data_IF_592068499189
#
_entry.id   IF_592068499189
#
_cell.length_a   1.000
_cell.length_b   1.000
_cell.length_c   1.000
_cell.angle_alpha   90.00
_cell.angle_beta   90.00
_cell.angle_gamma   90.00
#
_symmetry.space_group_name_H-M   'P 1'
#
loop_
_entity.id
_entity.type
_entity.pdbx_description
1 polymer ?
#
# COMPACT_ATOMS: atom_id res chain seq x y z
N UNK A 1 7.47 -8.31 16.87
CA UNK A 1 8.63 -8.97 17.50
C UNK A 1 9.00 -10.18 17.10
N UNK A 2 9.49 -10.89 15.92
CA UNK A 2 10.52 -11.83 15.50
C UNK A 2 11.30 -12.46 15.90
N UNK A 3 11.17 -14.01 15.77
CA UNK A 3 12.75 -14.76 16.12
C UNK A 3 13.47 -14.62 17.47
N UNK A 4 12.14 -14.49 18.33
CA UNK A 4 12.69 -14.76 19.97
C UNK A 4 11.91 -15.84 20.43
N UNK A 5 12.65 -17.12 20.90
CA UNK A 5 11.88 -17.97 21.67
C UNK A 5 11.58 -17.83 22.95
N UNK A 6 12.47 -16.49 23.37
CA UNK A 6 12.35 -16.43 25.08
C UNK A 6 10.74 -15.45 25.62
N UNK A 7 10.65 -14.62 24.15
CA UNK A 7 9.41 -14.32 24.49
C UNK A 7 8.18 -15.25 24.76
N UNK A 8 7.19 -14.99 25.87
CA UNK A 8 5.71 -15.54 25.88
C UNK A 8 5.04 -14.11 26.14
N UNK A 9 3.50 -14.29 25.35
CA UNK A 9 2.34 -14.02 25.35
C UNK A 9 1.57 -14.53 25.71
N UNK A 10 1.00 -13.72 27.15
CA UNK A 10 -0.25 -13.98 27.52
C UNK A 10 -1.61 -13.44 27.67
N UNK A 11 -2.10 -13.55 26.14
CA UNK A 11 -3.30 -13.02 25.78
C UNK A 11 -4.65 -12.77 26.74
N UNK A 12 -4.78 -13.33 27.90
CA UNK A 12 -5.69 -13.64 28.48
C UNK A 12 -5.45 -12.33 29.70
N UNK A 13 -4.03 -12.65 30.23
CA UNK A 13 -3.70 -11.60 30.89
C UNK A 13 -3.29 -10.47 30.78
N UNK A 14 -2.95 -10.06 29.13
CA UNK A 14 -2.47 -8.84 28.78
C UNK A 14 -0.72 -8.86 29.25
N UNK A 15 -0.36 -9.65 29.62
CA UNK A 15 1.32 -9.94 29.92
C UNK A 15 2.37 -10.56 29.02
N UNK A 16 2.95 -9.67 28.72
CA UNK A 16 4.56 -10.33 28.30
C UNK A 16 5.21 -10.80 28.88
N UNK A 17 6.17 -11.72 29.04
CA UNK A 17 7.49 -12.25 29.63
C UNK A 17 8.47 -13.03 28.80
N UNK A 18 9.56 -13.05 29.59
CA UNK A 18 10.85 -13.83 29.04
C UNK A 18 11.39 -14.69 29.89
N UNK A 19 12.00 -15.79 29.00
CA UNK A 19 12.34 -16.98 29.65
C UNK A 19 13.68 -16.02 30.39
N UNK A 20 14.32 -16.53 31.83
CA UNK A 20 15.47 -16.07 32.36
C UNK A 20 15.29 -14.74 33.11
N UNK A 21 13.41 -14.21 33.02
CA UNK A 21 13.63 -12.64 33.49
C UNK A 21 12.77 -12.89 34.39
N UNK A 22 12.25 -12.14 35.56
CA UNK A 22 11.26 -12.32 36.69
C UNK A 22 10.30 -11.00 35.93
N UNK A 23 10.73 -10.19 35.33
CA UNK A 23 9.58 -9.02 34.97
C UNK A 23 8.93 -9.36 34.13
N UNK A 24 7.80 -8.72 34.29
CA UNK A 24 6.71 -9.10 33.58
C UNK A 24 6.14 -7.58 32.95
N UNK A 25 5.80 -7.23 31.96
CA UNK A 25 5.37 -5.88 31.07
C UNK A 25 3.57 -6.46 31.05
N UNK A 26 3.00 -5.08 31.28
CA UNK A 26 1.67 -4.69 30.84
C UNK A 26 1.56 -4.26 29.66
N UNK A 27 -0.01 -3.57 29.49
CA UNK A 27 0.11 -2.88 28.89
C UNK A 27 0.24 -1.43 29.12
N UNK A 28 1.38 -0.07 28.30
CA UNK A 28 1.73 0.57 28.65
C UNK A 28 3.05 0.84 29.52
N UNK A 29 3.65 -0.41 29.28
CA UNK A 29 5.30 -0.39 29.43
C UNK A 29 6.09 -0.37 28.61
N UNK A 30 6.94 0.67 28.79
CA UNK A 30 8.30 0.33 27.60
C UNK A 30 8.91 -0.54 27.76
N UNK A 31 9.68 -0.83 26.73
CA UNK A 31 10.67 -2.00 26.53
C UNK A 31 11.28 -1.43 25.02
N UNK A 32 12.54 -1.19 24.34
CA UNK A 32 13.37 -0.67 23.62
C UNK A 32 13.74 -2.37 22.96
N UNK A 33 13.57 -2.21 21.59
CA UNK A 33 14.22 -3.16 20.63
C UNK A 33 15.61 -2.76 19.88
N UNK A 34 16.49 -3.91 20.12
CA UNK A 34 17.71 -3.71 19.03
C UNK A 34 18.09 -4.68 18.34
N UNK A 35 17.16 -4.95 16.71
CA UNK A 35 17.24 -5.62 15.94
C UNK A 35 18.36 -5.94 15.31
N UNK A 36 19.32 -5.61 15.21
CA UNK A 36 20.65 -5.70 14.74
C UNK A 36 21.51 -6.47 15.75
N UNK A 37 21.03 -6.44 17.02
CA UNK A 37 22.03 -7.09 17.84
C UNK A 37 20.85 -8.17 18.64
N UNK A 38 19.32 -8.72 18.35
CA UNK A 38 18.96 -9.60 18.83
C UNK A 38 18.50 -9.18 20.09
N UNK A 39 18.70 -7.94 21.06
CA UNK A 39 18.02 -7.12 22.22
C UNK A 39 17.15 -6.78 22.73
N UNK A 40 16.58 -7.15 24.01
CA UNK A 40 15.18 -6.34 24.51
C UNK A 40 15.79 -5.85 25.80
N UNK A 41 15.45 -4.29 25.70
CA UNK A 41 16.19 -3.50 26.66
C UNK A 41 14.82 -3.32 27.68
N UNK A 42 14.81 -3.46 29.28
CA UNK A 42 13.79 -2.89 30.01
C UNK A 42 14.22 -1.83 30.18
N UNK A 43 13.79 -0.95 29.66
CA UNK A 43 13.75 0.23 29.49
C UNK A 43 13.45 1.59 28.05
N UNK A 44 13.07 2.75 28.45
CA UNK A 44 12.37 3.60 27.35
C UNK A 44 13.93 4.00 26.82
N UNK A 45 14.46 3.61 26.04
CA UNK A 45 15.85 4.28 25.10
C UNK A 45 15.52 5.38 24.20
N UNK A 46 16.25 6.10 24.61
CA UNK A 46 16.45 7.62 23.31
C UNK A 46 16.65 6.92 21.85
N UNK A 47 16.29 7.20 21.03
CA UNK A 47 16.07 6.71 19.37
C UNK A 47 17.00 8.29 18.76
N UNK A 48 18.34 8.35 17.86
CA UNK A 48 18.06 9.11 16.77
C UNK A 48 18.10 8.82 15.76
N UNK A 49 17.02 10.01 14.71
CA UNK A 49 17.17 9.15 13.48
C UNK A 49 18.77 9.56 13.01
N UNK A 50 19.22 8.49 12.11
CA UNK A 50 20.09 8.26 11.51
C UNK A 50 20.34 9.12 10.26
N UNK A 51 19.87 10.07 9.98
CA UNK A 51 19.82 11.32 8.72
C UNK A 51 19.99 12.83 9.74
N UNK A 52 19.77 12.31 11.25
CA UNK A 52 20.44 13.23 11.89
C UNK A 52 22.25 13.66 12.54
N UNK A 53 22.33 12.61 12.26
CA UNK A 53 23.96 12.03 12.37
C UNK A 53 24.85 12.71 11.56
N UNK A 54 25.66 13.79 11.67
CA UNK A 54 26.58 14.40 10.65
C UNK A 54 27.83 13.63 10.03
N UNK A 55 27.80 12.50 10.93
CA UNK A 55 29.06 11.15 10.73
C UNK A 55 28.55 10.17 9.67
N UNK A 56 27.07 10.34 9.75
CA UNK A 56 26.45 9.19 8.78
C UNK A 56 26.05 9.83 7.14
N UNK A 57 25.79 11.46 7.41
CA UNK A 57 25.78 12.02 6.12
C UNK A 57 27.06 12.37 5.63
N UNK A 58 28.03 12.97 6.04
CA UNK A 58 29.69 12.62 5.65
C UNK A 58 29.91 11.10 4.95
N UNK A 59 29.40 9.94 5.42
CA UNK A 59 30.02 8.75 4.82
C UNK A 59 28.84 8.42 3.60
N UNK A 60 27.58 9.10 4.02
CA UNK A 60 27.01 8.62 2.71
C UNK A 60 26.99 9.80 1.63
N UNK A 61 27.14 10.75 2.02
CA UNK A 61 28.45 11.84 0.61
C UNK A 61 29.42 11.15 -0.24
N UNK A 62 30.29 10.42 0.80
CA UNK A 62 31.18 9.71 0.71
C UNK A 62 30.96 8.54 -0.55
N UNK A 63 29.78 7.67 -0.14
CA UNK A 63 29.84 6.61 -0.64
C UNK A 63 29.35 7.03 -2.10
N UNK A 64 28.11 8.17 -2.13
CA UNK A 64 27.66 8.73 -3.46
C UNK A 64 28.66 9.07 -4.60
N UNK A 65 29.78 9.20 -4.31
CA UNK A 65 31.25 9.56 -4.88
C UNK A 65 31.64 8.52 -5.95
N UNK A 66 31.17 6.98 -5.46
CA UNK A 66 31.73 6.07 -5.67
C UNK A 66 30.80 5.16 -6.43
N UNK A 67 29.44 5.31 -6.03
CA UNK A 67 28.19 4.38 -6.53
C UNK A 67 27.93 4.49 -8.29
N UNK A 68 27.72 3.77 -8.52
CA UNK A 68 27.64 3.91 -9.69
C UNK A 68 25.62 3.97 -10.05
N UNK A 69 25.20 3.38 -9.89
CA UNK A 69 23.63 3.01 -9.89
C UNK A 69 22.90 3.74 -8.96
N UNK A 70 21.72 4.05 -9.44
CA UNK A 70 20.55 5.01 -8.47
C UNK A 70 19.95 4.51 -8.31
N UNK A 71 19.57 4.99 -6.53
CA UNK A 71 18.37 4.09 -6.16
C UNK A 71 17.00 4.51 -5.52
N UNK A 72 16.20 3.71 -6.24
CA UNK A 72 14.88 3.36 -6.62
C UNK A 72 13.96 3.36 -5.32
N UNK A 73 13.39 3.49 -4.76
CA UNK A 73 12.66 2.80 -3.14
C UNK A 73 11.08 2.10 -3.47
N UNK A 74 10.52 1.31 -2.83
CA UNK A 74 8.86 1.06 -2.53
C UNK A 74 8.78 2.24 -1.97
N UNK A 75 7.66 3.15 -2.62
CA UNK A 75 6.40 3.52 -2.11
C UNK A 75 4.74 3.86 -2.08
N UNK A 76 3.76 3.96 -1.50
CA UNK A 76 2.70 3.38 -1.87
C UNK A 76 2.18 4.13 -1.83
N UNK A 77 2.46 5.33 -0.64
CA UNK A 77 1.21 6.62 -0.56
C UNK A 77 2.22 8.03 -0.42
N UNK A 78 1.07 8.94 -0.60
CA UNK A 78 2.29 10.34 -0.44
C UNK A 78 3.36 10.70 0.77
N UNK A 79 2.92 9.77 1.62
CA UNK A 79 3.56 10.13 3.13
C UNK A 79 4.31 8.85 2.98
N UNK A 80 4.80 8.31 2.32
CA UNK A 80 5.98 7.06 2.02
C UNK A 80 6.69 7.88 1.46
N UNK A 81 6.62 8.70 0.56
CA UNK A 81 7.40 9.24 -0.85
C UNK A 81 7.99 10.23 0.10
N UNK A 82 6.95 10.99 0.84
CA UNK A 82 7.96 11.86 1.29
C UNK A 82 8.94 11.45 2.51
N UNK A 83 9.14 10.58 2.93
CA UNK A 83 9.81 9.70 3.77
C UNK A 83 10.77 9.15 3.54
N UNK A 84 10.28 8.76 2.09
CA UNK A 84 11.94 8.14 0.89
C UNK A 84 12.70 9.08 0.45
N UNK A 85 12.05 10.26 0.13
CA UNK A 85 12.42 11.50 0.05
C UNK A 85 13.69 12.02 1.07
N UNK A 86 13.05 12.22 1.79
CA UNK A 86 14.27 12.90 3.29
C UNK A 86 15.06 11.69 3.51
N UNK A 87 14.98 10.48 3.31
CA UNK A 87 15.90 9.64 3.56
C UNK A 87 17.05 9.43 2.11
N UNK A 88 16.82 10.37 1.11
CA UNK A 88 17.69 10.76 -0.26
C UNK A 88 17.40 9.99 -1.35
N UNK A 89 16.50 8.81 -1.38
CA UNK A 89 15.90 8.15 -2.68
C UNK A 89 15.81 9.10 -3.65
N UNK A 90 15.72 9.17 -4.83
CA UNK A 90 16.24 9.64 -6.31
C UNK A 90 15.41 8.84 -6.92
N UNK A 91 14.28 8.02 -6.66
CA UNK A 91 12.79 7.96 -7.31
C UNK A 91 12.21 6.89 -6.46
N UNK A 92 10.82 6.37 -7.41
CA UNK A 92 9.88 5.36 -6.62
C UNK A 92 9.79 4.43 -7.89
N UNK A 93 10.46 2.85 -7.47
CA UNK A 93 11.40 1.88 -8.29
C UNK A 93 9.76 1.30 -8.36
N UNK A 94 8.95 1.31 -7.31
CA UNK A 94 7.03 0.61 -7.51
C UNK A 94 6.30 1.26 -6.53
N UNK A 95 5.53 2.05 -7.03
CA UNK A 95 4.17 2.19 -6.58
C UNK A 95 3.06 1.60 -6.74
N UNK A 96 2.02 0.93 -5.76
CA UNK A 96 1.41 0.53 -6.34
C UNK A 96 -0.20 0.84 -6.17
N UNK A 97 -0.50 1.05 -6.92
CA UNK A 97 -1.79 1.78 -7.24
C UNK A 97 -3.01 1.06 -6.47
N UNK A 98 -2.72 -0.55 -6.21
CA UNK A 98 -3.92 -1.07 -5.32
C UNK A 98 -3.93 -0.81 -4.06
N UNK A 99 -3.06 -0.18 -3.21
CA UNK A 99 -2.63 0.38 -2.16
C UNK A 99 -3.69 1.31 -1.81
N UNK A 100 -4.42 2.50 -2.78
CA UNK A 100 -5.43 2.93 -1.93
C UNK A 100 -6.24 2.36 -2.13
N UNK A 101 -6.77 1.37 -2.18
CA UNK A 101 -7.93 0.12 -1.36
C UNK A 101 -8.07 -0.13 0.12
N UNK A 102 -6.77 0.17 0.46
CA UNK A 102 -5.95 -0.29 1.58
C UNK A 102 -6.17 0.34 2.98
N UNK A 103 -5.53 1.80 2.80
CA UNK A 103 -5.56 2.37 3.57
C UNK A 103 -6.56 3.09 4.11
N UNK A 104 -6.09 4.34 5.28
CA UNK A 104 -7.87 5.37 5.76
C UNK A 104 -8.31 6.20 4.65
N UNK A 105 -9.37 6.14 4.85
CA UNK A 105 -10.45 6.64 3.69
C UNK A 105 -10.24 5.86 2.07
N UNK A 106 -10.05 4.36 2.15
CA UNK A 106 -10.50 4.09 0.98
C UNK A 106 -11.69 2.98 0.97
N UNK A 107 -12.21 3.40 1.45
CA UNK A 107 -13.84 2.70 1.53
C UNK A 107 -14.84 3.50 0.13
N UNK A 108 -15.08 4.86 0.40
CA UNK A 108 -15.07 5.33 -1.05
C UNK A 108 -14.93 4.64 -2.37
N UNK A 109 -13.27 4.75 -2.80
CA UNK A 109 -12.59 3.78 -3.80
C UNK A 109 -12.90 2.68 -3.76
N UNK A 110 -12.60 1.80 -3.14
CA UNK A 110 -12.90 0.70 -2.41
C UNK A 110 -14.64 0.26 -3.07
N UNK A 111 -15.38 0.54 -2.61
CA UNK A 111 -17.00 0.33 -2.63
C UNK A 111 -16.80 0.75 -4.42
N UNK A 112 -16.13 1.73 -5.04
CA UNK A 112 -16.21 1.86 -6.85
C UNK A 112 -15.56 0.47 -7.25
N UNK A 113 -14.64 -0.21 -7.11
CA UNK A 113 -13.93 -0.76 -7.52
C UNK A 113 -14.50 -3.05 -7.25
N UNK A 114 -15.02 -2.48 -6.02
CA UNK A 114 -16.15 -3.63 -6.18
C UNK A 114 -17.52 -3.48 -7.09
N UNK A 115 -17.99 -2.54 -7.02
CA UNK A 115 -19.03 -1.90 -7.99
C UNK A 115 -18.79 -2.37 -9.34
N UNK A 116 -17.36 -2.00 -10.05
CA UNK A 116 -16.72 -2.76 -11.22
C UNK A 116 -16.73 -4.06 -11.43
N UNK A 117 -16.27 -4.89 -10.35
CA UNK A 117 -16.04 -6.25 -9.98
C UNK A 117 -17.14 -6.81 -10.19
N UNK A 118 -18.32 -6.79 -9.81
CA UNK A 118 -19.90 -6.87 -10.05
C UNK A 118 -20.46 -6.75 -10.63
N UNK A 119 -20.30 -5.69 -11.28
CA UNK A 119 -21.47 -5.36 -12.68
C UNK A 119 -21.20 -6.46 -13.80
N UNK A 120 -22.41 -6.70 -14.12
CA UNK A 120 -22.53 -7.56 -15.55
C UNK A 120 -22.14 -7.00 -16.78
N UNK A 121 -22.78 -5.62 -16.83
CA UNK A 121 -22.77 -4.98 -18.25
C UNK A 121 -21.42 -3.93 -18.01
N UNK A 122 -20.94 -3.84 -19.65
CA UNK A 122 -20.07 -2.63 -19.58
C UNK A 122 -19.99 -1.06 -19.38
N UNK A 123 -21.72 -0.73 -19.51
CA UNK A 123 -21.65 0.12 -19.38
C UNK A 123 -21.72 0.59 -17.52
N UNK A 124 -22.06 -0.13 -17.20
CA UNK A 124 -22.11 0.06 -15.51
C UNK A 124 -20.52 -0.18 -15.05
N UNK A 125 -19.58 -1.17 -15.76
CA UNK A 125 -18.55 -1.01 -15.70
C UNK A 125 -17.60 0.00 -15.70
N UNK A 126 -18.18 0.99 -16.91
CA UNK A 126 -17.44 1.95 -17.21
C UNK A 126 -18.25 3.36 -16.10
N UNK A 127 -19.66 3.34 -16.05
CA UNK A 127 -19.99 3.92 -14.88
C UNK A 127 -19.13 3.92 -13.66
N UNK A 128 -18.62 2.96 -12.59
CA UNK A 128 -17.97 2.91 -12.10
C UNK A 128 -16.61 2.84 -11.90
N UNK A 129 -16.15 2.75 -13.36
CA UNK A 129 -14.26 3.00 -13.76
C UNK A 129 -14.48 4.66 -13.49
N UNK A 130 -15.28 5.45 -14.38
CA UNK A 130 -15.14 6.75 -14.28
C UNK A 130 -15.70 7.17 -12.68
N UNK A 131 -16.25 6.93 -12.09
CA UNK A 131 -16.25 7.06 -10.94
C UNK A 131 -14.77 6.94 -9.51
N UNK A 132 -14.34 5.92 -10.15
CA UNK A 132 -13.02 5.82 -9.72
C UNK A 132 -11.78 6.71 -9.77
N UNK A 133 -11.63 7.24 -11.34
CA UNK A 133 -10.57 8.07 -12.33
C UNK A 133 -9.95 8.90 -10.89
N UNK A 134 -11.23 9.89 -10.03
CA UNK A 134 -10.49 11.21 -9.75
C UNK A 134 -9.52 10.65 -8.23
N UNK A 135 -10.36 9.67 -7.91
CA UNK A 135 -9.29 9.20 -6.07
C UNK A 135 -7.84 8.61 -6.98
N UNK A 136 -7.65 7.76 -8.00
CA UNK A 136 -6.49 7.29 -8.80
C UNK A 136 -5.53 8.78 -9.01
N UNK A 137 -6.49 9.23 -9.76
CA UNK A 137 -5.82 11.18 -10.04
C UNK A 137 -5.23 11.55 -8.84
N UNK A 138 -6.14 11.26 -7.66
CA UNK A 138 -6.17 12.52 -6.69
C UNK A 138 -4.37 11.76 -6.18
N UNK A 139 -4.37 10.40 -5.50
CA UNK A 139 -3.22 9.83 -5.25
C UNK A 139 -2.00 10.07 -6.12
N UNK A 140 -2.16 9.86 -7.32
CA UNK A 140 -1.21 9.89 -8.44
C UNK A 140 -0.25 11.33 -8.10
N UNK A 141 -1.29 12.24 -8.43
CA UNK A 141 -1.08 13.48 -8.36
C UNK A 141 -0.41 13.94 -6.89
N UNK A 142 -1.51 13.60 -6.03
CA UNK A 142 -0.22 13.57 -4.35
C UNK A 142 1.75 13.45 -4.84
N UNK A 143 1.52 12.19 -5.23
CA UNK A 143 2.96 11.26 -4.89
C UNK A 143 3.59 12.03 -5.98
N UNK A 144 3.56 12.42 -7.30
CA UNK A 144 4.52 13.27 -8.22
C UNK A 144 4.54 14.64 -7.47
N UNK A 145 3.72 15.13 -6.73
CA UNK A 145 4.15 16.40 -6.73
C UNK A 145 5.67 16.36 -5.41
N UNK A 146 5.01 15.27 -4.67
CA UNK A 146 6.36 15.16 -3.71
C UNK A 146 7.78 15.32 -4.20
N UNK A 147 7.50 13.70 -5.25
CA UNK A 147 8.54 13.13 -6.18
C UNK A 147 8.91 14.43 -7.53
N UNK A 148 8.38 15.39 -7.00
CA UNK A 148 8.82 16.62 -8.68
C UNK A 148 10.91 16.14 -8.95
N UNK A 149 11.14 16.31 -10.19
CA UNK A 149 11.99 15.72 -10.61
C UNK A 149 12.79 14.67 -10.47
N UNK A 150 12.16 13.55 -9.75
CA UNK A 150 12.31 12.18 -9.68
C UNK A 150 11.39 11.28 -10.24
N UNK A 151 11.61 10.28 -11.05
CA UNK A 151 10.80 8.46 -11.64
C UNK A 151 10.24 8.32 -10.71
N UNK A 152 9.27 8.30 -10.99
CA UNK A 152 7.99 7.22 -10.05
C UNK A 152 7.63 5.98 -11.65
N UNK A 153 7.61 4.88 -11.06
CA UNK A 153 6.87 3.75 -11.76
C UNK A 153 6.12 3.47 -11.13
N UNK A 154 4.52 3.65 -12.07
CA UNK A 154 3.51 2.93 -11.28
C UNK A 154 3.46 1.32 -11.95
N UNK A 155 3.21 0.76 -10.81
CA UNK A 155 2.42 -0.69 -10.60
C UNK A 155 0.96 -0.41 -11.09
N UNK A 156 0.24 -0.59 -12.41
CA UNK A 156 -1.21 -0.50 -12.80
C UNK A 156 -1.88 -2.25 -11.46
N UNK A 157 -3.44 -1.97 -11.47
CA UNK A 157 -3.96 -2.64 -11.01
C UNK A 157 -3.62 -4.36 -11.23
N UNK A 158 -3.13 -4.84 -10.14
CA UNK A 158 -2.14 -6.38 -10.15
C UNK A 158 -3.12 -7.65 -9.81
N UNK A 159 -3.48 -7.12 -8.46
CA UNK A 159 -4.25 -8.40 -7.59
C UNK A 159 -5.40 -9.29 -8.34
N UNK A 160 -5.71 -10.36 -8.07
CA UNK A 160 -6.80 -10.85 -8.91
C UNK A 160 -8.51 -9.96 -8.04
N UNK A 161 -9.08 -9.86 -9.37
CA UNK A 161 -10.16 -9.15 -8.69
C UNK A 161 -10.92 -9.67 -7.24
N UNK A 162 -10.88 -11.12 -7.04
CA UNK A 162 -11.13 -11.70 -6.14
C UNK A 162 -11.31 -11.16 -4.20
N UNK A 163 -9.75 -10.81 -4.85
CA UNK A 163 -9.22 -10.26 -3.48
C UNK A 163 -9.99 -9.29 -2.69
N UNK A 164 -10.84 -8.51 -3.73
CA UNK A 164 -11.41 -7.46 -2.90
C UNK A 164 -12.57 -7.42 -2.46
N UNK A 165 -13.16 -8.71 -3.02
CA UNK A 165 -14.15 -9.35 -2.35
C UNK A 165 -14.38 -9.93 -1.46
N UNK A 166 -15.73 -9.12 -0.16
CA UNK A 166 -15.44 -9.53 1.44
C UNK A 166 -15.61 -11.21 1.01
N UNK A 167 -15.05 -11.48 2.29
CA UNK A 167 -14.83 -12.96 2.68
C UNK A 167 -16.41 -13.69 3.68
N UNK A 168 -16.46 -12.64 4.75
CA UNK A 168 -17.41 -12.57 5.41
C UNK A 168 -18.79 -12.31 5.59
N UNK A 169 -19.45 -12.94 5.71
CA UNK A 169 -20.94 -12.72 5.76
C UNK A 169 -21.54 -11.21 5.63
N UNK A 170 -20.99 -10.85 6.80
CA UNK A 170 -21.49 -9.58 7.37
C UNK A 170 -21.15 -8.25 6.22
N UNK A 171 -19.65 -8.56 6.14
CA UNK A 171 -19.23 -7.91 5.05
C UNK A 171 -20.01 -8.04 3.79
N UNK A 172 -20.13 -8.95 3.31
CA UNK A 172 -20.83 -9.47 1.97
C UNK A 172 -22.55 -8.15 2.11
N UNK A 173 -23.04 -8.82 3.23
CA UNK A 173 -24.49 -8.13 3.33
C UNK A 173 -24.72 -6.76 3.56
N UNK A 174 -23.34 -6.04 3.94
CA UNK A 174 -23.34 -4.62 3.99
C UNK A 174 -23.06 -4.32 2.54
N UNK A 175 -22.14 -5.27 1.85
CA UNK A 175 -22.30 -4.71 0.39
C UNK A 175 -23.12 -4.78 -0.54
N UNK A 176 -24.18 -5.87 -0.42
CA UNK A 176 -25.49 -5.87 -1.14
C UNK A 176 -26.18 -5.30 -0.69
N UNK A 177 -26.45 -4.88 0.24
CA UNK A 177 -27.30 -3.24 0.67
C UNK A 177 -26.59 -2.15 0.17
N UNK A 178 -25.18 -1.65 -0.13
CA UNK A 178 -24.79 -0.77 -0.87
C UNK A 178 -24.70 -0.69 -2.37
N UNK A 179 -24.66 -2.00 -2.81
CA UNK A 179 -24.97 -2.59 -4.17
C UNK A 179 -26.23 -2.60 -5.02
N UNK A 180 -27.36 -2.48 -3.98
CA UNK A 180 -28.79 -2.99 -4.38
C UNK A 180 -28.82 -4.37 -4.78
N UNK A 181 -27.93 -5.56 -4.43
CA UNK A 181 -27.83 -6.55 -4.57
C UNK A 181 -27.80 -7.50 -3.74
N UNK A 182 -28.25 -8.96 -4.07
CA UNK A 182 -28.16 -10.25 -2.59
C UNK A 182 -26.80 -10.65 -2.40
N UNK A 183 -26.49 -11.24 -1.07
CA UNK A 183 -25.31 -11.65 -0.67
C UNK A 183 -24.41 -12.78 -1.36
N UNK A 184 -26.11 -13.62 -2.19
CA UNK A 184 -25.89 -14.62 -2.82
C UNK A 184 -25.10 -14.35 -4.43
N UNK A 185 -25.42 -13.43 -4.52
CA UNK A 185 -25.22 -12.99 -6.34
C UNK A 185 -22.96 -12.40 -5.65
N UNK A 186 -22.83 -11.79 -4.93
CA UNK A 186 -21.66 -11.73 -4.18
C UNK A 186 -20.88 -12.65 -4.33
N UNK A 187 -21.09 -13.46 -3.44
CA UNK A 187 -20.52 -14.52 -3.45
C UNK A 187 -20.49 -15.72 -4.41
N UNK A 188 -21.35 -15.72 -5.21
CA UNK A 188 -21.50 -16.54 -6.74
C UNK A 188 -20.57 -16.07 -7.82
N UNK A 189 -20.40 -14.73 -7.40
CA UNK A 189 -19.38 -13.64 -7.95
C UNK A 189 -18.42 -13.78 -7.62
N UNK A 190 -17.51 -14.11 -6.58
CA UNK A 190 -16.33 -13.93 -5.25
C UNK A 190 -15.77 -15.60 -5.79
N UNK A 191 -16.79 -16.42 -5.75
CA UNK A 191 -16.30 -17.92 -6.78
C UNK A 191 -16.44 -18.37 -8.04
N UNK A 192 -16.73 -17.40 -8.90
CA UNK A 192 -16.04 -17.19 -10.02
C UNK A 192 -14.96 -16.77 -10.48
N UNK A 193 -15.00 -16.05 -9.93
CA UNK A 193 -13.07 -15.29 -9.89
C UNK A 193 -12.20 -15.72 -9.09
N UNK A 194 -12.65 -16.87 -8.23
CA UNK A 194 -11.42 -17.64 -7.46
C UNK A 194 -10.41 -18.16 -8.06
N UNK A 195 -8.91 -17.47 -8.09
CA UNK A 195 -8.03 -18.76 -8.76
C UNK A 195 -7.22 -19.97 -7.67
N UNK A 196 -7.27 -20.65 -8.49
CA UNK A 196 -6.36 -21.93 -7.81
C UNK A 196 -5.59 -21.10 -7.19
N UNK A 197 -4.18 -20.35 -8.51
CA UNK A 197 -2.87 -20.03 -7.66
C UNK A 197 -3.17 -18.16 -8.42
N UNK A 198 -3.37 -17.68 -7.41
CA UNK A 198 -3.39 -15.96 -7.42
C UNK A 198 -2.58 -15.75 -8.06
N UNK A 199 -0.80 -16.23 -8.18
CA UNK A 199 0.09 -15.41 -8.92
C UNK A 199 0.25 -15.96 -10.54
N UNK A 200 -0.22 -16.50 -11.35
CA UNK A 200 -0.79 -17.62 -12.33
C UNK A 200 -2.40 -16.75 -12.85
N UNK A 201 -3.15 -16.38 -12.01
CA UNK A 201 -4.27 -16.43 -12.55
C UNK A 201 -4.50 -15.06 -13.09
N UNK A 202 -5.99 -14.43 -13.53
CA UNK A 202 -6.80 -13.92 -14.27
C UNK A 202 -6.60 -11.87 -13.52
N UNK A 203 -4.62 -11.61 -13.70
CA UNK A 203 -4.43 -10.12 -12.57
C UNK A 203 -3.56 -9.90 -13.83
N UNK A 204 -3.24 -8.47 -13.45
CA UNK A 204 -2.06 -7.50 -14.09
C UNK A 204 -2.45 -7.31 -15.19
N UNK A 205 -1.35 -7.47 -16.20
CA UNK A 205 -1.58 -7.45 -18.52
C UNK A 205 -2.68 -8.31 -18.28
N UNK A 206 -2.77 -9.50 -17.84
CA UNK A 206 -4.33 -10.25 -18.59
C UNK A 206 -5.66 -9.51 -18.16
N UNK A 207 -5.58 -8.94 -16.96
CA UNK A 207 -7.04 -8.26 -16.57
C UNK A 207 -7.38 -7.55 -17.57
N UNK A 208 -6.39 -6.66 -17.57
CA UNK A 208 -5.87 -5.22 -18.64
C UNK A 208 -6.58 -5.62 -20.06
N UNK A 209 -5.99 -6.48 -20.70
CA UNK A 209 -5.70 -7.08 -22.02
C UNK A 209 -7.91 -7.35 -21.99
N UNK A 210 -8.38 -8.08 -21.07
CA UNK A 210 -9.47 -8.69 -20.90
C UNK A 210 -10.48 -7.62 -20.90
N UNK A 211 -10.27 -6.41 -19.34
CA UNK A 211 -10.81 -5.39 -19.24
C UNK A 211 -10.38 -4.09 -19.76
N UNK A 212 -10.19 -3.87 -21.05
CA UNK A 212 -9.24 -2.67 -21.47
C UNK A 212 -9.77 -1.64 -21.06
N UNK A 213 -10.96 -0.93 -20.01
CA UNK A 213 -11.44 -0.32 -19.66
C UNK A 213 -10.65 0.26 -18.41
N UNK A 214 -9.78 -0.75 -17.74
CA UNK A 214 -9.56 -0.41 -16.41
C UNK A 214 -8.15 0.39 -16.89
N UNK A 215 -6.99 0.20 -17.67
CA UNK A 215 -5.92 0.16 -18.23
C UNK A 215 -6.51 1.94 -18.57
N UNK A 216 -7.17 1.68 -19.23
CA UNK A 216 -8.04 3.21 -19.81
C UNK A 216 -7.86 4.18 -18.82
N UNK A 217 -8.47 4.28 -17.67
CA UNK A 217 -8.51 4.78 -16.84
C UNK A 217 -7.73 4.81 -15.85
N UNK A 218 -7.11 4.38 -15.73
CA UNK A 218 -5.16 4.00 -14.80
C UNK A 218 -4.03 5.61 -15.76
N UNK A 219 -4.25 4.67 -17.31
CA UNK A 219 -3.74 5.78 -17.73
C UNK A 219 -3.93 7.14 -17.66
N UNK A 220 -5.07 7.31 -18.23
CA UNK A 220 -5.79 8.81 -18.17
C UNK A 220 -5.41 9.35 -16.80
N UNK A 221 -6.22 9.01 -14.84
CA UNK A 221 -5.56 9.37 -14.32
C UNK A 221 -3.58 9.95 -14.09
N UNK A 222 -3.49 8.48 -14.80
CA UNK A 222 -2.12 9.06 -14.60
C UNK A 222 -1.48 10.33 -15.27
N UNK A 223 -1.61 10.29 -16.26
CA UNK A 223 -1.16 11.52 -17.35
C UNK A 223 -1.83 12.80 -17.28
N UNK A 224 -3.27 12.81 -16.96
CA UNK A 224 -4.26 14.02 -16.04
C UNK A 224 -3.46 14.39 -15.36
N UNK A 225 -2.90 13.86 -14.17
CA UNK A 225 -2.08 14.60 -12.54
C UNK A 225 -0.87 14.94 -13.35
N UNK A 226 0.06 14.30 -14.67
CA UNK A 226 1.53 14.39 -14.73
C UNK A 226 1.06 16.29 -15.70
N UNK A 227 -0.17 16.01 -16.20
CA UNK A 227 -0.63 17.11 -17.20
C UNK A 227 -0.33 18.46 -17.06
N UNK A 228 -1.51 18.24 -15.43
CA UNK A 228 -2.18 19.19 -14.23
C UNK A 228 -0.59 19.67 -13.66
N UNK A 229 0.13 19.05 -13.15
CA UNK A 229 1.19 19.54 -12.24
C UNK A 229 2.65 19.95 -13.13
N UNK A 230 2.57 19.63 -14.66
CA UNK A 230 3.33 20.78 -15.25
C UNK A 230 2.67 21.76 -15.91
N UNK A 231 1.36 22.01 -15.68
CA UNK A 231 0.87 23.26 -15.91
C UNK A 231 1.05 24.31 -14.45
N UNK A 232 1.41 23.52 -13.75
CA UNK A 232 1.80 24.06 -12.08
C UNK A 232 2.94 24.22 -11.80
N UNK A 233 4.17 24.47 -13.21
CA UNK A 233 5.35 24.36 -13.64
C UNK A 233 6.56 23.52 -12.32
N UNK A 234 5.50 22.12 -12.04
CA UNK A 234 6.90 20.93 -11.45
C UNK A 234 7.10 20.27 -13.04
N UNK A 235 8.06 18.99 -12.61
CA UNK A 235 8.47 18.29 -13.30
C UNK A 235 8.35 16.78 -13.32
N UNK A 236 6.86 16.53 -13.27
CA UNK A 236 6.88 15.58 -12.66
C UNK A 236 7.12 14.24 -13.10
#
# INVERSE_FOLDING_TARGET
IVGCDAMHIDLENKIVTFAGHDKQFKEGDWFSLNGAKGLVYNAKIETMDASENPLFVQFMALADKFRKLGIRTNADTPEDAAKAVSFGAEGIGLFRLEHMFYGKNSETPLAKLRKMILCDTDEERKAALTGLEPFIKASVKSTLKIMDGKPVVFRLLDPPLHEFVPHTDEKKAELAKELGVTPEEIEKRGESLHEVNPMMGHRGVRLHVSFPLIAEVEYRAIFTATAELQAEGLNP
#
